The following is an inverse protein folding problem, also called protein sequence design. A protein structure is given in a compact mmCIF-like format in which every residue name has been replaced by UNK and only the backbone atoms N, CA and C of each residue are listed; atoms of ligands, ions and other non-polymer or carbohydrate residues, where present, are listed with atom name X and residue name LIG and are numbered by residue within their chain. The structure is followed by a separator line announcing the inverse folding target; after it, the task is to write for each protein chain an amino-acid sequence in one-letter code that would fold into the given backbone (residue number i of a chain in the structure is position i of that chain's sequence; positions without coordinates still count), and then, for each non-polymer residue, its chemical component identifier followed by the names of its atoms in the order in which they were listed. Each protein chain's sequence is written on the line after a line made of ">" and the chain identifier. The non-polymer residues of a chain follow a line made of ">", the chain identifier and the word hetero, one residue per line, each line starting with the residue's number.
data_IF_990175292644
#
_entry.id   IF_990175292644
#
_cell.length_a   1.000
_cell.length_b   1.000
_cell.length_c   1.000
_cell.angle_alpha   90.00
_cell.angle_beta   90.00
_cell.angle_gamma   90.00
#
_symmetry.space_group_name_H-M   'P 1'
#
loop_
_entity.id
_entity.type
_entity.pdbx_description
1 polymer ?
#
# COMPACT_ATOMS: atom_id res chain seq x y z
N UNK A 1 2.22 15.59 19.91
CA UNK A 1 1.90 14.26 20.95
C UNK A 1 0.57 13.99 19.84
N UNK A 2 0.62 13.35 19.19
CA UNK A 2 -0.89 13.38 18.32
C UNK A 2 -0.73 11.57 17.90
N UNK A 3 0.16 11.25 18.79
CA UNK A 3 0.31 9.25 18.02
C UNK A 3 -0.62 8.17 18.22
N UNK A 4 -0.80 8.73 19.48
CA UNK A 4 -1.98 7.85 20.44
C UNK A 4 -3.40 7.78 20.55
N UNK A 5 -4.43 7.81 19.33
CA UNK A 5 -5.46 8.25 19.35
C UNK A 5 -5.99 7.22 17.70
N UNK A 6 -4.92 6.65 17.15
CA UNK A 6 -5.03 5.66 16.02
C UNK A 6 -5.69 4.36 16.68
N UNK A 7 -6.28 3.93 17.53
CA UNK A 7 -6.61 3.14 18.45
C UNK A 7 -8.11 2.33 17.60
N UNK A 8 -9.27 3.07 17.48
CA UNK A 8 -10.24 2.83 17.53
C UNK A 8 -11.07 3.32 16.22
N UNK A 9 -10.55 3.92 15.18
CA UNK A 9 -10.71 4.85 13.73
C UNK A 9 -11.61 3.36 13.11
N UNK A 10 -12.52 2.48 12.86
CA UNK A 10 -13.20 1.89 11.95
C UNK A 10 -13.48 2.92 10.98
N UNK A 11 -13.19 2.77 9.90
CA UNK A 11 -13.02 2.55 8.41
C UNK A 11 -14.15 3.50 7.69
N UNK A 12 -14.54 4.63 7.95
CA UNK A 12 -14.84 5.72 6.92
C UNK A 12 -14.48 6.82 6.92
N UNK A 13 -13.83 7.38 7.85
CA UNK A 13 -12.77 8.54 8.02
C UNK A 13 -11.50 8.58 7.61
N UNK A 14 -10.73 8.04 7.42
CA UNK A 14 -9.28 7.59 7.60
C UNK A 14 -8.93 8.08 6.02
N UNK A 15 -9.43 7.41 4.87
CA UNK A 15 -8.97 7.81 3.48
C UNK A 15 -8.94 9.47 3.29
N UNK A 16 -9.62 10.04 4.07
CA UNK A 16 -9.74 11.56 4.16
C UNK A 16 -8.64 12.40 4.46
N UNK A 17 -8.23 11.62 5.46
CA UNK A 17 -6.91 12.34 6.43
C UNK A 17 -5.73 11.61 5.98
N UNK A 18 -5.64 10.59 5.44
CA UNK A 18 -4.55 10.02 4.69
C UNK A 18 -4.14 10.97 3.22
N UNK A 19 -5.45 11.22 2.68
CA UNK A 19 -5.16 11.94 1.37
C UNK A 19 -4.86 13.42 1.53
N UNK A 20 -5.19 13.96 2.76
CA UNK A 20 -4.36 15.36 2.93
C UNK A 20 -3.13 15.38 3.32
N UNK A 21 -2.84 13.45 3.78
CA UNK A 21 -0.99 14.02 4.78
C UNK A 21 -0.06 13.97 3.14
N UNK A 22 -0.57 12.70 2.45
CA UNK A 22 0.22 12.76 1.47
C UNK A 22 0.28 14.07 0.07
N UNK A 23 -0.64 14.28 0.33
CA UNK A 23 -0.53 15.69 -0.88
C UNK A 23 0.77 16.71 -0.64
N UNK A 24 1.42 16.57 0.27
CA UNK A 24 2.07 17.99 0.96
C UNK A 24 3.85 17.91 1.08
N UNK A 25 3.77 16.43 0.48
CA UNK A 25 6.04 15.76 0.48
C UNK A 25 5.75 15.54 -0.54
N UNK A 26 5.44 15.99 -1.71
CA UNK A 26 6.02 15.55 -2.94
C UNK A 26 7.02 16.28 -3.26
N UNK A 27 8.50 15.63 -3.50
CA UNK A 27 9.37 16.23 -3.56
C UNK A 27 10.41 15.39 -4.00
N UNK A 28 10.22 14.67 -5.24
CA UNK A 28 11.16 13.77 -5.92
C UNK A 28 12.72 12.95 -5.37
N UNK A 29 12.65 11.56 -4.55
CA UNK A 29 13.68 10.94 -4.24
C UNK A 29 12.97 9.38 -4.52
N UNK A 30 14.45 8.05 -4.23
CA UNK A 30 14.05 7.32 -5.06
C UNK A 30 12.39 6.26 -5.13
N UNK A 31 12.19 5.82 -6.37
CA UNK A 31 11.21 4.95 -6.18
C UNK A 31 10.99 3.90 -5.04
N UNK A 32 11.85 3.38 -3.75
CA UNK A 32 12.23 3.13 -2.92
C UNK A 32 10.59 3.64 -1.69
N UNK A 33 10.56 4.75 -1.83
CA UNK A 33 9.43 5.71 -0.96
C UNK A 33 8.31 5.37 -1.30
N UNK A 34 7.99 5.36 -2.25
CA UNK A 34 6.34 5.15 -2.71
C UNK A 34 5.57 3.47 -2.26
N UNK A 35 6.78 2.40 -2.07
CA UNK A 35 6.22 1.08 -1.96
C UNK A 35 6.50 1.05 -0.18
N UNK A 36 7.54 1.92 0.23
CA UNK A 36 7.83 2.14 1.85
C UNK A 36 6.17 2.76 2.26
N UNK A 37 5.74 3.90 1.79
CA UNK A 37 4.66 4.39 2.16
C UNK A 37 3.01 3.51 2.10
N UNK A 38 3.49 2.48 0.78
CA UNK A 38 2.13 1.69 0.47
C UNK A 38 2.07 0.31 1.63
N UNK A 39 3.14 0.21 2.28
CA UNK A 39 3.25 -1.16 3.01
C UNK A 39 2.86 -0.60 4.27
N UNK A 40 3.17 0.59 4.95
CA UNK A 40 2.47 1.15 6.08
C UNK A 40 1.43 1.66 6.17
N UNK A 41 0.72 2.16 4.85
CA UNK A 41 -0.55 1.60 4.91
C UNK A 41 -1.46 0.59 5.30
N UNK A 42 -1.09 -0.72 4.36
CA UNK A 42 -1.17 -1.91 4.48
C UNK A 42 -0.69 -2.38 6.43
N UNK A 43 -0.08 -1.70 6.89
CA UNK A 43 0.67 -2.49 8.35
C UNK A 43 1.64 -2.88 7.82
N UNK A 44 2.25 -3.21 7.07
CA UNK A 44 2.80 -4.03 6.71
C UNK A 44 4.67 -3.38 7.15
N UNK A 45 5.84 -4.31 7.27
CA UNK A 45 6.93 -3.58 7.29
C UNK A 45 7.47 -2.99 6.09
N UNK A 46 7.82 -1.81 6.44
CA UNK A 46 7.94 -0.41 5.27
C UNK A 46 9.44 -0.52 4.77
N UNK A 47 10.53 -1.12 5.18
CA UNK A 47 11.79 -0.93 5.32
C UNK A 47 12.04 -1.79 4.04
N UNK A 48 13.18 -0.93 3.21
CA UNK A 48 13.87 -1.79 2.32
C UNK A 48 13.87 -3.10 1.81
N UNK A 49 14.34 -3.57 3.03
CA UNK A 49 15.04 -4.96 2.85
C UNK A 49 13.99 -5.83 3.24
N UNK A 50 12.62 -5.67 4.41
CA UNK A 50 11.75 -6.19 4.27
C UNK A 50 10.84 -6.45 3.47
N UNK A 51 10.27 -5.12 2.39
CA UNK A 51 9.67 -4.82 1.45
C UNK A 51 10.55 -5.84 0.09
N UNK A 52 12.02 -6.13 0.11
CA UNK A 52 12.38 -6.89 -0.96
C UNK A 52 12.36 -7.98 -0.54
N UNK A 53 12.12 -8.74 0.61
CA UNK A 53 11.65 -10.09 1.55
C UNK A 53 10.59 -10.26 0.89
N UNK A 54 9.74 -9.55 1.14
CA UNK A 54 8.06 -9.74 0.78
C UNK A 54 7.65 -9.87 -0.66
N UNK A 55 8.46 -9.07 -1.72
CA UNK A 55 8.18 -9.27 -2.58
C UNK A 55 8.96 -10.78 -3.26
N UNK A 56 9.92 -11.31 -2.75
CA UNK A 56 10.60 -12.70 -3.36
C UNK A 56 10.05 -13.74 -2.60
N UNK A 57 9.62 -13.55 -1.43
CA UNK A 57 8.37 -14.60 -0.72
C UNK A 57 7.16 -14.66 -1.34
N UNK A 58 6.49 -14.10 -1.67
CA UNK A 58 4.93 -14.30 -2.23
C UNK A 58 5.11 -14.26 -4.31
N UNK A 59 6.36 -13.65 -4.90
CA UNK A 59 6.53 -14.23 -6.26
C UNK A 59 6.56 -15.90 -6.23
N UNK A 60 6.54 -16.24 -7.59
CA UNK A 60 5.54 -15.57 -8.58
C UNK A 60 4.08 -15.89 -8.13
N UNK A 61 3.28 -14.22 -8.55
CA UNK A 61 1.84 -14.46 -8.31
C UNK A 61 1.24 -14.90 -9.59
N UNK A 62 0.54 -16.38 -9.68
CA UNK A 62 -0.19 -16.70 -10.88
C UNK A 62 -0.49 -15.54 -11.84
N UNK A 63 -0.11 -15.70 -12.99
CA UNK A 63 -0.23 -14.92 -14.02
C UNK A 63 -2.15 -14.91 -14.58
N UNK A 64 -3.23 -14.16 -13.84
CA UNK A 64 -4.84 -14.26 -13.82
C UNK A 64 -5.01 -13.95 -12.59
N UNK A 65 -4.47 -13.72 -11.22
CA UNK A 65 -4.75 -13.28 -10.04
C UNK A 65 -4.22 -12.11 -9.87
N UNK A 66 -5.33 -11.18 -9.65
CA UNK A 66 -4.47 -9.80 -9.35
C UNK A 66 -4.35 -9.61 -8.04
N UNK A 67 -3.67 -8.40 -7.70
CA UNK A 67 -2.87 -8.16 -6.44
C UNK A 67 -3.82 -8.05 -5.54
N UNK A 68 -4.69 -7.62 -5.93
CA UNK A 68 -6.04 -7.12 -4.71
C UNK A 68 -6.88 -8.12 -4.70
N UNK A 69 -6.55 -9.71 -5.32
CA UNK A 69 -7.00 -10.96 -4.95
C UNK A 69 -6.53 -11.93 -4.43
N UNK A 70 -5.09 -11.54 -4.26
CA UNK A 70 -4.03 -12.06 -3.94
C UNK A 70 -4.36 -12.42 -2.60
N UNK A 71 -4.02 -14.19 -2.24
CA UNK A 71 -4.27 -14.68 -0.70
C UNK A 71 -3.49 -14.34 0.40
N UNK A 72 -2.41 -13.53 0.28
CA UNK A 72 -1.27 -13.12 1.52
C UNK A 72 -1.34 -12.21 1.51
N UNK A 73 -2.89 -11.02 1.35
CA UNK A 73 -3.69 -10.31 1.96
C UNK A 73 -4.58 -10.70 3.15
N UNK A 74 -5.08 -9.88 3.78
CA UNK A 74 -6.25 -9.98 4.97
C UNK A 74 -7.47 -8.80 3.63
N UNK A 75 -9.03 -9.41 4.16
CA UNK A 75 -10.00 -8.81 3.59
C UNK A 75 -9.92 -7.17 3.77
N UNK A 76 -9.28 -6.50 4.48
CA UNK A 76 -8.92 -5.34 5.40
C UNK A 76 -7.95 -4.33 4.20
N UNK A 77 -6.74 -5.00 4.13
CA UNK A 77 -5.46 -4.74 2.76
C UNK A 77 -5.71 -4.68 1.78
N UNK A 78 -7.03 -6.10 0.86
CA UNK A 78 -7.34 -6.45 -0.59
C UNK A 78 -8.38 -5.19 -0.65
N UNK A 79 -9.23 -4.74 0.18
CA UNK A 79 -9.99 -3.55 0.15
C UNK A 79 -9.40 -2.21 0.14
N UNK A 80 -8.15 -1.78 1.14
CA UNK A 80 -7.37 -0.94 0.99
C UNK A 80 -7.29 -0.81 -0.80
N UNK A 81 -6.42 -1.86 -1.05
CA UNK A 81 -5.61 -2.04 -2.45
C UNK A 81 -6.66 -1.61 -3.60
N UNK A 82 -8.23 -1.92 -3.51
CA UNK A 82 -9.10 -2.01 -4.33
C UNK A 82 -9.60 -0.55 -4.43
N UNK A 83 -9.36 0.32 -3.12
CA UNK A 83 -9.93 1.78 -3.07
C UNK A 83 -8.57 2.76 -3.37
N UNK A 84 -7.38 2.28 -3.21
CA UNK A 84 -6.45 2.93 -3.75
C UNK A 84 -6.34 3.09 -5.80
N UNK A 85 -6.94 1.56 -6.00
CA UNK A 85 -6.71 1.81 -7.14
C UNK A 85 -8.29 2.51 -8.10
N UNK A 86 -9.19 2.55 -7.32
CA UNK A 86 -10.17 3.30 -8.19
C UNK A 86 -10.23 4.63 -7.72
N UNK A 87 -9.85 5.30 -6.56
CA UNK A 87 -10.02 6.59 -6.03
C UNK A 87 -8.90 7.35 -6.31
N UNK A 88 -7.69 6.75 -6.14
CA UNK A 88 -6.78 7.44 -6.52
C UNK A 88 -5.52 7.49 -7.98
N UNK A 89 -5.23 7.96 -9.13
CA UNK A 89 -4.36 7.81 -9.93
C UNK A 89 -2.92 7.73 -9.67
N UNK A 90 -2.47 8.53 -8.63
CA UNK A 90 -1.14 8.39 -8.43
C UNK A 90 -1.10 6.91 -7.32
N UNK A 91 -1.72 6.42 -6.41
CA UNK A 91 -1.60 5.26 -5.77
C UNK A 91 -1.53 3.94 -7.01
N UNK A 92 -2.72 4.12 -7.99
CA UNK A 92 -2.56 2.93 -8.93
C UNK A 92 -1.68 2.57 -9.55
N UNK A 93 -0.56 3.72 -9.89
CA UNK A 93 0.72 3.47 -10.56
C UNK A 93 1.39 2.26 -9.27
N UNK A 94 1.63 3.27 -8.53
CA UNK A 94 2.44 2.25 -7.20
C UNK A 94 1.98 0.88 -7.13
N UNK A 95 0.88 0.96 -7.09
CA UNK A 95 0.24 -0.65 -6.86
C UNK A 95 -0.16 -1.27 -8.05
N UNK A 96 0.25 -1.22 -9.11
CA UNK A 96 0.71 -1.53 -10.37
C UNK A 96 2.07 -2.10 -10.41
N UNK A 97 3.10 -1.13 -10.33
CA UNK A 97 4.62 -1.56 -10.08
C UNK A 97 4.58 -2.53 -8.98
N UNK A 98 3.92 -2.54 -7.55
CA UNK A 98 4.20 -3.25 -6.62
C UNK A 98 3.79 -4.91 -7.41
N UNK A 99 2.38 -4.89 -8.53
CA UNK A 99 1.76 -6.15 -9.10
C UNK A 99 2.90 -6.61 -9.58
N UNK A 100 3.36 -6.21 -10.98
CA UNK A 100 4.70 -6.08 -11.63
C UNK A 100 5.46 -6.94 -11.33
N UNK A 101 5.86 -6.50 -9.75
CA UNK A 101 7.15 -6.84 -9.17
C UNK A 101 6.69 -8.60 -8.68
N UNK A 102 5.85 -8.68 -8.26
CA UNK A 102 5.08 -9.68 -7.86
C UNK A 102 4.84 -11.20 -8.74
N UNK A 103 4.55 -10.57 -10.36
CA UNK A 103 4.32 -11.24 -11.41
C UNK A 103 5.47 -11.72 -12.03
#
# INVERSE_FOLDING_TARGET
>A
MMLALLGSLSCERCSTIFKELIRLESHMEPTVHPFAELFDQLGLPSAESEIRAFIDQHRPLPNGVKITEAPFWTPSQARLLKDLLLEDADWAEVVDQLNLALH
#
